data_IF_783436483957
#
_entry.id   IF_783436483957
#
_cell.length_a   1.000
_cell.length_b   1.000
_cell.length_c   1.000
_cell.angle_alpha   90.00
_cell.angle_beta   90.00
_cell.angle_gamma   90.00
#
_symmetry.space_group_name_H-M   'P 1'
#
loop_
_entity.id
_entity.type
_entity.pdbx_description
1 polymer ?
#
# COMPACT_ATOMS: atom_id res chain seq x y z
N UNK A 1 -1.63 -57.17 -64.27
CA UNK A 1 -0.89 -58.01 -64.08
C UNK A 1 -0.54 -58.68 -63.35
N UNK A 2 -1.10 -59.90 -62.79
CA UNK A 2 -0.50 -60.92 -61.36
C UNK A 2 -0.47 -60.16 -60.38
N UNK A 3 -1.80 -60.53 -59.34
CA UNK A 3 -1.85 -61.56 -58.54
C UNK A 3 -0.42 -62.87 -58.20
N UNK A 4 -0.45 -63.28 -57.34
CA UNK A 4 -1.42 -63.96 -55.72
C UNK A 4 -0.61 -64.62 -55.01
N UNK A 5 -0.93 -64.74 -53.56
CA UNK A 5 -1.26 -65.86 -52.61
C UNK A 5 -1.04 -65.72 -50.98
N UNK A 6 -1.99 -65.67 -50.29
CA UNK A 6 -2.16 -67.07 -49.53
C UNK A 6 -1.02 -67.63 -48.71
N UNK A 7 -1.52 -67.87 -47.49
CA UNK A 7 -2.78 -67.86 -46.52
C UNK A 7 -1.95 -69.19 -45.14
N UNK A 8 -2.54 -68.79 -43.85
CA UNK A 8 -2.56 -69.77 -42.78
C UNK A 8 -1.31 -70.76 -42.38
N UNK A 9 -0.66 -70.36 -40.87
CA UNK A 9 -1.24 -71.73 -40.06
C UNK A 9 -0.88 -71.17 -38.70
N UNK A 10 -1.76 -70.29 -37.65
CA UNK A 10 -2.35 -71.11 -36.30
C UNK A 10 -1.35 -71.92 -35.83
N UNK A 11 -1.56 -71.76 -34.28
CA UNK A 11 -1.69 -72.09 -32.78
C UNK A 11 -0.10 -71.53 -31.78
N UNK A 12 -0.34 -71.04 -31.30
CA UNK A 12 -0.05 -71.47 -29.57
C UNK A 12 -0.73 -70.44 -29.15
N UNK A 13 -2.12 -70.95 -28.11
CA UNK A 13 -2.63 -69.95 -26.97
C UNK A 13 -1.95 -70.58 -26.03
N UNK A 14 -1.45 -69.53 -25.02
CA UNK A 14 -0.99 -69.92 -23.35
C UNK A 14 -1.77 -69.39 -22.70
N UNK A 15 -2.39 -69.49 -21.71
CA UNK A 15 -3.59 -69.53 -20.79
C UNK A 15 -2.21 -68.57 -19.97
N UNK A 16 -2.29 -67.43 -20.06
CA UNK A 16 -1.90 -66.31 -18.47
C UNK A 16 -3.58 -66.50 -17.58
N UNK A 17 -3.25 -67.06 -16.31
CA UNK A 17 -4.19 -66.37 -15.13
C UNK A 17 -4.41 -65.19 -15.35
N UNK A 18 -5.45 -64.71 -15.31
CA UNK A 18 -6.01 -63.50 -14.79
C UNK A 18 -5.76 -63.69 -13.76
N UNK A 19 -5.22 -63.16 -12.73
CA UNK A 19 -5.12 -63.21 -10.81
C UNK A 19 -6.25 -61.48 -11.07
N UNK A 20 -7.24 -61.66 -10.38
CA UNK A 20 -7.82 -60.60 -10.24
C UNK A 20 -7.39 -59.33 -9.34
N UNK A 21 -6.12 -58.62 -10.15
CA UNK A 21 -6.21 -57.06 -9.86
C UNK A 21 -7.17 -56.32 -8.58
N UNK A 22 -7.01 -56.48 -7.67
CA UNK A 22 -7.83 -55.92 -6.51
C UNK A 22 -7.99 -53.98 -7.27
N UNK A 23 -8.76 -53.58 -7.70
CA UNK A 23 -9.09 -52.26 -7.91
C UNK A 23 -9.36 -51.77 -6.42
N UNK A 24 -7.92 -51.75 -5.85
CA UNK A 24 -7.27 -50.83 -4.66
C UNK A 24 -7.51 -49.65 -5.36
N UNK A 25 -8.31 -48.44 -4.68
CA UNK A 25 -8.65 -47.37 -4.65
C UNK A 25 -7.68 -46.30 -5.59
N UNK A 26 -7.24 -46.28 -6.83
CA UNK A 26 -6.77 -45.78 -7.94
C UNK A 26 -7.07 -43.94 -7.72
N UNK A 27 -8.66 -44.13 -7.13
CA UNK A 27 -9.09 -42.71 -7.32
C UNK A 27 -8.55 -41.67 -6.28
N UNK A 28 -7.80 -42.79 -4.88
CA UNK A 28 -7.09 -41.59 -4.05
C UNK A 28 -5.57 -41.87 -4.08
N UNK A 29 -5.23 -42.16 -5.42
CA UNK A 29 -3.75 -41.84 -5.94
C UNK A 29 -4.06 -40.76 -7.15
N UNK A 30 -4.67 -40.96 -7.33
CA UNK A 30 -5.77 -40.04 -8.83
C UNK A 30 -5.58 -38.31 -8.19
N UNK A 31 -6.07 -38.36 -6.97
CA UNK A 31 -6.39 -37.23 -6.20
C UNK A 31 -4.70 -36.34 -5.76
N UNK A 32 -4.10 -37.58 -5.23
CA UNK A 32 -2.67 -37.03 -4.77
C UNK A 32 -1.40 -36.62 -6.11
N UNK A 33 -2.43 -37.48 -6.93
CA UNK A 33 -1.42 -37.62 -8.39
C UNK A 33 -2.05 -35.75 -8.93
N UNK A 34 -3.29 -35.40 -8.97
CA UNK A 34 -3.90 -33.82 -9.74
C UNK A 34 -3.01 -32.84 -8.88
N UNK A 35 -2.51 -32.90 -7.33
CA UNK A 35 -1.92 -31.87 -6.55
C UNK A 35 -0.51 -31.34 -6.99
N UNK A 36 0.10 -32.95 -7.74
CA UNK A 36 1.46 -32.79 -7.89
C UNK A 36 1.46 -32.13 -9.68
N UNK A 37 0.40 -31.86 -10.33
CA UNK A 37 0.55 -31.23 -11.73
C UNK A 37 -0.34 -30.28 -11.80
N UNK A 38 -1.36 -29.61 -11.13
CA UNK A 38 -2.08 -28.60 -11.09
C UNK A 38 -1.32 -26.83 -11.21
N UNK A 39 0.25 -27.19 -10.77
CA UNK A 39 1.00 -26.75 -10.44
C UNK A 39 0.85 -25.58 -8.99
N UNK A 40 -0.56 -25.93 -8.57
CA UNK A 40 -1.04 -25.89 -7.42
C UNK A 40 -0.22 -25.48 -6.26
N UNK A 41 0.17 -27.20 -5.87
CA UNK A 41 1.51 -27.61 -4.68
C UNK A 41 2.99 -27.30 -5.11
N UNK A 42 3.34 -26.93 -6.36
CA UNK A 42 4.49 -26.26 -6.49
C UNK A 42 5.34 -25.70 -5.39
N UNK A 43 4.44 -25.02 -5.36
CA UNK A 43 5.17 -23.51 -4.52
C UNK A 43 4.40 -22.96 -2.69
N UNK A 44 3.86 -24.57 -2.42
CA UNK A 44 3.20 -24.26 -1.24
C UNK A 44 4.45 -24.41 0.09
N UNK A 45 5.11 -25.23 -0.40
CA UNK A 45 6.02 -25.39 0.59
C UNK A 45 7.36 -24.37 1.02
N UNK A 46 7.47 -23.33 -0.60
CA UNK A 46 8.06 -21.88 -0.23
C UNK A 46 7.19 -21.37 0.57
N UNK A 47 6.20 -21.22 0.13
CA UNK A 47 5.05 -20.18 0.86
C UNK A 47 5.12 -20.53 2.40
N UNK A 48 5.81 -21.50 3.13
CA UNK A 48 5.55 -22.14 4.58
C UNK A 48 6.13 -20.98 5.36
N UNK A 49 6.07 -21.13 6.73
CA UNK A 49 6.51 -20.11 7.77
C UNK A 49 8.07 -20.48 7.68
N UNK A 50 8.55 -21.75 8.01
CA UNK A 50 9.77 -22.07 7.51
C UNK A 50 10.72 -22.50 6.05
N UNK A 51 10.63 -22.15 5.05
CA UNK A 51 11.34 -22.88 3.86
C UNK A 51 12.30 -22.68 3.77
N UNK A 52 13.05 -24.17 3.02
CA UNK A 52 13.98 -24.10 2.97
C UNK A 52 14.87 -23.23 2.51
N UNK A 53 16.13 -23.16 2.17
CA UNK A 53 16.69 -21.76 1.26
C UNK A 53 16.38 -21.96 -0.32
N UNK A 54 16.36 -23.60 -0.64
CA UNK A 54 16.51 -24.03 -2.20
C UNK A 54 15.03 -23.75 -2.67
N UNK A 55 14.43 -24.02 -1.96
CA UNK A 55 12.30 -23.43 -2.07
C UNK A 55 12.40 -21.80 -2.18
N UNK A 56 13.33 -21.13 -1.52
CA UNK A 56 12.92 -19.79 -1.57
C UNK A 56 13.72 -19.17 -2.71
N UNK A 57 14.54 -19.86 -3.53
CA UNK A 57 15.58 -19.45 -4.48
C UNK A 57 14.61 -19.88 -5.62
N UNK A 58 14.12 -21.04 -5.38
CA UNK A 58 13.05 -21.89 -6.86
C UNK A 58 11.53 -20.81 -6.90
N UNK A 59 11.25 -20.37 -5.58
CA UNK A 59 10.31 -18.83 -6.01
C UNK A 59 10.70 -17.92 -6.38
N UNK A 60 11.89 -17.11 -6.03
CA UNK A 60 12.68 -15.91 -6.62
C UNK A 60 12.59 -16.32 -8.48
N UNK A 61 13.22 -17.47 -8.50
CA UNK A 61 13.69 -17.70 -9.86
C UNK A 61 12.12 -17.91 -10.93
N UNK A 62 11.24 -18.30 -10.53
CA UNK A 62 9.89 -18.02 -11.20
C UNK A 62 9.63 -16.76 -11.45
N UNK A 63 9.44 -16.17 -9.80
CA UNK A 63 8.45 -14.77 -9.96
C UNK A 63 9.36 -13.97 -10.84
N UNK A 64 11.02 -14.19 -11.33
CA UNK A 64 11.89 -13.25 -11.88
C UNK A 64 11.58 -13.26 -13.51
N UNK A 65 10.55 -14.62 -13.93
CA UNK A 65 9.65 -14.92 -14.78
C UNK A 65 9.06 -14.34 -15.77
N UNK A 66 8.29 -13.68 -14.40
CA UNK A 66 7.20 -12.89 -15.09
C UNK A 66 7.10 -11.23 -14.54
N UNK A 67 8.97 -10.74 -14.14
CA UNK A 67 9.53 -9.45 -13.97
C UNK A 67 10.15 -9.31 -14.82
N UNK A 68 10.06 -7.93 -15.38
CA UNK A 68 11.28 -7.15 -16.51
C UNK A 68 11.73 -6.31 -15.66
N UNK A 69 13.02 -6.06 -15.42
CA UNK A 69 13.63 -4.93 -14.86
C UNK A 69 14.18 -4.09 -16.22
N UNK A 70 13.63 -2.52 -15.72
CA UNK A 70 14.18 -1.98 -16.64
C UNK A 70 15.53 -1.47 -15.51
N UNK A 71 16.82 -1.50 -16.04
CA UNK A 71 17.79 -0.68 -15.77
C UNK A 71 18.58 0.43 -15.83
N UNK A 72 17.95 1.21 -17.16
CA UNK A 72 18.20 2.12 -17.85
C UNK A 72 19.66 2.07 -18.34
N UNK A 73 20.43 0.98 -18.57
CA UNK A 73 21.69 0.65 -18.89
C UNK A 73 22.93 0.80 -17.60
N UNK A 74 22.18 0.90 -16.52
CA UNK A 74 23.11 0.88 -15.08
C UNK A 74 23.34 -0.59 -14.47
N UNK A 75 23.77 -1.01 -14.54
CA UNK A 75 23.94 -2.07 -13.97
C UNK A 75 23.83 -2.23 -12.68
N UNK A 76 24.02 -1.78 -11.73
CA UNK A 76 24.24 -0.90 -10.49
C UNK A 76 22.65 -1.25 -9.98
N UNK A 77 21.90 -0.56 -10.55
CA UNK A 77 20.12 -0.81 -10.69
C UNK A 77 19.64 -2.11 -10.65
N UNK A 78 20.30 -2.67 -11.40
CA UNK A 78 19.53 -4.37 -11.52
C UNK A 78 20.21 -5.14 -10.25
N UNK A 79 21.48 -4.75 -9.87
CA UNK A 79 22.15 -5.52 -8.98
C UNK A 79 20.82 -5.15 -7.69
N UNK A 80 20.64 -4.11 -7.03
CA UNK A 80 19.92 -3.08 -6.20
C UNK A 80 18.34 -4.11 -6.34
N UNK A 81 17.55 -4.01 -7.51
CA UNK A 81 16.44 -4.81 -7.46
C UNK A 81 16.27 -5.92 -7.72
N UNK A 82 17.17 -7.12 -8.26
CA UNK A 82 17.65 -8.45 -7.91
C UNK A 82 17.55 -8.60 -6.36
N UNK A 83 18.34 -7.80 -5.91
CA UNK A 83 18.71 -7.79 -4.27
C UNK A 83 17.25 -7.70 -3.48
N UNK A 84 16.18 -6.74 -3.92
CA UNK A 84 15.09 -6.16 -3.10
C UNK A 84 14.38 -7.52 -3.19
N UNK A 85 14.32 -7.84 -4.62
CA UNK A 85 13.36 -9.36 -4.31
C UNK A 85 13.75 -10.19 -3.98
N UNK A 86 15.38 -10.26 -3.45
CA UNK A 86 15.24 -11.36 -3.30
C UNK A 86 15.15 -11.23 -1.56
N UNK A 87 15.59 -10.39 -1.03
CA UNK A 87 15.02 -10.01 0.57
C UNK A 87 13.82 -10.29 0.13
N UNK A 88 12.69 -9.74 -0.48
CA UNK A 88 11.24 -10.04 -0.52
C UNK A 88 10.86 -11.31 0.00
N UNK A 89 11.76 -12.34 -0.38
CA UNK A 89 11.84 -13.85 0.00
C UNK A 89 11.69 -14.01 1.31
N UNK A 90 12.55 -13.64 2.19
CA UNK A 90 12.64 -13.46 3.94
C UNK A 90 11.31 -13.03 4.27
N UNK A 91 10.22 -12.68 3.94
CA UNK A 91 8.79 -12.08 4.58
C UNK A 91 8.07 -13.67 4.05
N UNK A 92 6.96 -14.16 4.94
CA UNK A 92 6.26 -14.90 4.72
C UNK A 92 4.96 -14.45 3.60
N UNK A 93 4.53 -13.54 4.36
CA UNK A 93 3.28 -12.66 3.19
C UNK A 93 4.03 -12.06 1.59
N UNK A 94 5.04 -11.94 1.64
CA UNK A 94 5.76 -11.77 -0.18
C UNK A 94 5.82 -13.20 -0.67
N UNK A 95 6.07 -14.77 0.18
CA UNK A 95 6.25 -15.18 -0.50
C UNK A 95 4.94 -15.89 -1.20
N UNK A 96 3.52 -16.09 -0.11
CA UNK A 96 2.38 -16.07 -0.45
C UNK A 96 2.06 -15.05 -1.37
N UNK A 97 2.35 -14.03 -1.43
CA UNK A 97 2.10 -13.10 -2.72
C UNK A 97 2.54 -13.33 -4.17
N UNK A 98 3.89 -14.26 -4.08
CA UNK A 98 4.65 -14.34 -5.00
C UNK A 98 3.74 -15.75 -6.02
N UNK A 99 4.11 -16.31 -5.06
CA UNK A 99 2.78 -17.93 -5.51
C UNK A 99 1.60 -17.25 -6.00
N UNK A 100 0.61 -16.08 -5.02
CA UNK A 100 -0.35 -15.85 -6.45
C UNK A 100 0.23 -15.08 -7.51
N UNK A 101 0.95 -14.48 -7.45
CA UNK A 101 1.59 -13.26 -8.82
C UNK A 101 1.67 -14.25 -9.76
N UNK A 102 2.39 -15.43 -9.28
CA UNK A 102 2.53 -16.41 -11.13
C UNK A 102 1.73 -17.26 -10.83
N UNK A 103 0.50 -17.56 -9.87
CA UNK A 103 -0.48 -18.35 -10.50
C UNK A 103 -1.22 -17.49 -11.12
N UNK A 104 -1.76 -16.10 -10.96
CA UNK A 104 -2.80 -15.47 -12.00
C UNK A 104 -1.62 -14.55 -12.98
N UNK A 105 -0.46 -15.42 -13.57
CA UNK A 105 -0.26 -14.68 -14.64
C UNK A 105 0.54 -13.37 -14.80
N UNK A 106 0.50 -12.60 -13.60
CA UNK A 106 0.66 -11.27 -13.48
C UNK A 106 2.25 -10.96 -13.82
N UNK A 107 2.29 -9.61 -14.34
CA UNK A 107 3.50 -9.10 -15.26
C UNK A 107 3.96 -8.19 -14.64
N UNK A 108 4.69 -7.42 -14.52
CA UNK A 108 5.50 -6.44 -13.94
C UNK A 108 6.82 -5.54 -14.92
N UNK A 109 6.81 -4.63 -15.62
CA UNK A 109 8.24 -3.86 -15.87
C UNK A 109 8.54 -3.20 -14.30
N UNK A 110 9.64 -3.79 -13.76
CA UNK A 110 10.31 -2.51 -12.61
C UNK A 110 11.78 -1.91 -13.28
N UNK A 111 11.34 -0.79 -12.36
CA UNK A 111 12.38 0.44 -12.54
C UNK A 111 13.01 1.10 -11.17
N UNK A 112 13.80 1.89 -11.26
CA UNK A 112 14.24 2.80 -10.50
C UNK A 112 14.06 4.11 -11.19
N UNK A 113 13.30 5.26 -10.34
CA UNK A 113 13.20 6.41 -11.16
C UNK A 113 13.52 7.68 -10.13
N UNK A 114 14.17 8.92 -10.23
CA UNK A 114 13.63 9.92 -9.94
C UNK A 114 12.67 10.83 -9.83
N UNK A 115 11.97 10.63 -8.64
CA UNK A 115 10.52 11.14 -8.28
C UNK A 115 11.04 12.61 -8.00
N UNK A 116 10.15 13.61 -8.88
CA UNK A 116 10.23 15.30 -8.27
C UNK A 116 10.26 15.18 -7.22
N UNK A 117 11.13 16.54 -6.98
CA UNK A 117 11.26 17.02 -5.48
C UNK A 117 11.55 15.99 -4.57
N UNK A 118 12.36 14.89 -4.79
CA UNK A 118 13.40 13.75 -3.65
C UNK A 118 14.42 14.49 -3.39
N UNK A 119 14.75 15.04 -1.91
CA UNK A 119 15.65 15.37 -1.54
C UNK A 119 16.48 14.43 -0.55
N UNK A 120 17.73 13.89 -0.29
CA UNK A 120 17.92 13.43 0.63
C UNK A 120 18.58 14.04 1.76
N UNK A 121 18.47 13.95 2.74
CA UNK A 121 19.18 14.68 4.02
C UNK A 121 19.24 13.53 5.22
N UNK A 122 20.22 14.02 5.95
CA UNK A 122 20.48 13.39 7.61
C UNK A 122 19.09 13.59 8.80
N UNK A 123 19.36 12.76 9.08
CA UNK A 123 18.59 12.71 10.85
C UNK A 123 19.52 11.44 11.33
N UNK A 124 20.13 12.33 12.57
CA UNK A 124 20.35 11.08 13.30
C UNK A 124 22.11 10.44 12.86
N UNK A 125 22.38 11.12 12.41
CA UNK A 125 23.71 10.31 11.27
C UNK A 125 23.10 9.39 10.00
N UNK A 126 21.36 9.11 10.21
CA UNK A 126 20.99 8.29 8.92
C UNK A 126 20.10 9.08 7.95
N UNK A 127 20.71 8.37 6.51
CA UNK A 127 20.48 8.74 5.68
C UNK A 127 18.67 8.76 5.13
N UNK A 128 17.71 9.78 4.51
CA UNK A 128 16.71 9.85 5.04
C UNK A 128 15.96 10.99 3.59
N UNK A 129 14.77 10.59 3.08
CA UNK A 129 14.25 11.50 2.12
C UNK A 129 12.69 11.37 2.62
N UNK A 130 12.24 12.55 2.16
CA UNK A 130 10.51 13.31 2.56
C UNK A 130 9.62 13.43 1.01
N UNK A 131 9.90 12.08 -0.04
CA UNK A 131 8.38 12.15 -1.16
C UNK A 131 7.70 10.47 -1.16
N UNK A 132 7.27 10.11 -2.23
CA UNK A 132 6.52 9.06 -2.50
C UNK A 132 8.00 7.93 -2.30
N UNK A 133 7.66 6.57 -1.98
CA UNK A 133 8.76 5.88 -2.04
C UNK A 133 8.87 4.93 -3.08
N UNK A 134 7.55 5.05 -3.60
CA UNK A 134 7.12 4.27 -5.25
C UNK A 134 5.51 5.02 -6.00
N UNK A 135 5.41 4.14 -7.44
CA UNK A 135 4.33 4.54 -8.17
C UNK A 135 4.44 3.17 -8.66
N UNK A 136 3.03 2.58 -8.92
CA UNK A 136 2.55 2.13 -10.19
C UNK A 136 1.32 2.27 -11.08
N UNK A 137 1.61 2.39 -12.74
CA UNK A 137 0.90 2.62 -13.29
C UNK A 137 0.38 1.55 -13.77
N UNK A 138 -1.01 1.46 -12.97
CA UNK A 138 -1.74 -0.04 -12.89
C UNK A 138 -2.60 -0.29 -14.60
N UNK A 139 -2.39 0.76 -15.55
CA UNK A 139 -3.29 1.29 -16.35
C UNK A 139 -2.09 0.86 -18.09
N UNK A 140 -1.44 0.64 -17.10
CA UNK A 140 0.04 0.10 -18.48
C UNK A 140 0.14 -1.68 -18.56
N UNK A 141 0.43 -1.63 -19.76
CA UNK A 141 0.45 -4.37 -20.41
C UNK A 141 1.55 -4.18 -20.49
N UNK A 142 2.39 -4.61 -19.17
CA UNK A 142 2.33 -5.56 -17.82
C UNK A 142 2.30 -3.99 -17.24
N UNK A 143 2.08 -3.56 -16.20
CA UNK A 143 1.43 -3.00 -15.42
C UNK A 143 3.30 -2.30 -14.88
N UNK A 144 3.70 -0.95 -14.86
CA UNK A 144 4.85 -0.51 -14.62
C UNK A 144 4.53 0.33 -13.00
N UNK A 145 5.94 -0.51 -12.39
CA UNK A 145 6.06 -0.40 -11.15
C UNK A 145 7.70 0.51 -11.18
N UNK A 146 7.48 1.54 -10.60
CA UNK A 146 8.45 2.41 -9.78
C UNK A 146 8.95 2.54 -8.18
N UNK A 147 10.50 2.19 -8.43
CA UNK A 147 10.93 2.87 -7.07
C UNK A 147 11.42 3.85 -7.16
N UNK A 148 11.32 4.82 -5.81
CA UNK A 148 12.08 5.98 -5.99
C UNK A 148 13.87 5.70 -5.89
N UNK A 149 14.76 6.79 -6.57
CA UNK A 149 16.20 6.06 -7.07
C UNK A 149 16.83 6.44 -5.63
N UNK A 150 16.22 7.40 -4.76
CA UNK A 150 16.86 7.78 -3.27
C UNK A 150 16.86 6.52 -2.74
N UNK A 151 16.49 5.11 -2.65
CA UNK A 151 16.81 4.02 -2.27
C UNK A 151 17.76 3.72 -2.29
N UNK A 152 18.40 3.85 -3.21
CA UNK A 152 19.99 3.21 -3.76
C UNK A 152 20.91 4.07 -2.80
N UNK A 153 20.53 4.96 -1.89
CA UNK A 153 21.75 5.88 -0.94
C UNK A 153 20.91 6.00 0.16
N UNK A 154 19.95 6.06 0.54
CA UNK A 154 19.10 6.17 1.56
C UNK A 154 17.46 5.34 1.82
N UNK A 155 17.24 5.04 3.47
CA UNK A 155 16.10 4.32 3.61
C UNK A 155 15.96 2.97 2.82
N UNK A 156 17.56 2.20 2.81
CA UNK A 156 17.56 0.72 1.83
C UNK A 156 16.49 -0.21 2.34
N UNK A 157 16.75 -0.26 3.83
CA UNK A 157 15.87 -1.20 4.41
C UNK A 157 13.96 -1.13 3.72
N UNK A 158 13.52 0.27 3.49
CA UNK A 158 12.40 0.45 3.36
C UNK A 158 11.81 0.07 1.91
N UNK A 159 12.72 -0.13 1.00
CA UNK A 159 12.43 -0.18 0.03
C UNK A 159 11.60 -1.81 -0.56
N UNK A 160 12.09 -2.95 0.34
CA UNK A 160 11.23 -4.05 -0.39
C UNK A 160 9.71 -3.95 0.26
N UNK A 161 9.33 -3.35 1.33
CA UNK A 161 7.68 -3.01 2.16
C UNK A 161 7.18 -2.05 1.11
N UNK A 162 8.46 -0.96 -0.05
CA UNK A 162 7.49 -0.19 -1.01
C UNK A 162 7.77 -0.71 -2.40
N UNK A 163 8.14 -2.02 -2.34
CA UNK A 163 8.18 -3.04 -3.74
C UNK A 163 6.92 -3.99 -3.68
N UNK A 164 6.47 -3.93 -2.36
CA UNK A 164 5.72 -5.35 -2.16
C UNK A 164 4.53 -4.93 -2.03
N UNK A 165 4.19 -3.28 -1.97
CA UNK A 165 2.87 -2.33 -1.69
C UNK A 165 2.49 -2.25 -3.10
N UNK A 166 4.21 -1.47 -4.08
CA UNK A 166 3.60 -1.34 -5.12
C UNK A 166 3.17 -2.99 -6.54
N UNK A 167 4.12 -3.83 -6.21
CA UNK A 167 4.14 -4.96 -7.09
C UNK A 167 3.16 -6.08 -6.89
N UNK A 168 2.73 -6.43 -5.35
CA UNK A 168 1.58 -6.90 -4.84
C UNK A 168 0.32 -6.37 -4.67
N UNK A 169 0.54 -5.05 -4.02
CA UNK A 169 -0.88 -4.45 -3.79
C UNK A 169 -1.64 -4.18 -4.72
N UNK A 170 -0.68 -3.45 -5.99
CA UNK A 170 -1.39 -2.98 -7.06
C UNK A 170 -1.48 -3.60 -8.19
N UNK A 171 -0.31 -4.46 -8.97
CA UNK A 171 -0.02 -4.64 -9.61
C UNK A 171 -0.55 -6.42 -9.74
N UNK A 172 -0.68 -6.90 -8.80
CA UNK A 172 -1.50 -8.03 -8.52
C UNK A 172 -2.98 -8.07 -8.70
N UNK A 173 -3.07 -6.98 -7.33
CA UNK A 173 -4.34 -7.08 -7.24
C UNK A 173 -5.38 -6.92 -8.54
N UNK A 174 -4.60 -5.82 -9.63
CA UNK A 174 -5.24 -4.99 -10.58
C UNK A 174 -5.44 -6.52 -11.55
N UNK A 175 -4.61 -7.68 -11.72
CA UNK A 175 -4.49 -8.63 -11.63
C UNK A 175 -5.90 -9.94 -11.51
N UNK A 176 -5.59 -9.36 -10.34
CA UNK A 176 -7.43 -10.46 -9.61
C UNK A 176 -8.42 -9.64 -10.36
N UNK A 177 -8.31 -8.06 -10.19
CA UNK A 177 -9.77 -7.62 -11.15
C UNK A 177 -9.74 -8.21 -12.23
N UNK A 178 -9.22 -8.32 -13.25
CA UNK A 178 -9.20 -8.63 -14.73
C UNK A 178 -10.19 -9.73 -14.78
N UNK A 179 -9.46 -10.95 -13.83
CA UNK A 179 -9.74 -12.57 -13.49
C UNK A 179 -11.85 -12.47 -12.86
N UNK A 180 -12.13 -11.16 -12.85
CA UNK A 180 -13.31 -11.02 -12.20
C UNK A 180 -14.32 -10.24 -13.02
N UNK A 181 -13.52 -9.50 -14.36
CA UNK A 181 -13.94 -8.52 -14.88
C UNK A 181 -14.25 -6.97 -14.74
N UNK A 182 -14.06 -6.89 -13.35
CA UNK A 182 -13.85 -5.67 -12.59
C UNK A 182 -12.85 -4.64 -12.59
N UNK A 183 -11.77 -4.99 -13.31
CA UNK A 183 -10.54 -3.89 -13.31
C UNK A 183 -10.90 -2.96 -13.56
N UNK A 184 -11.92 -1.85 -14.06
CA UNK A 184 -12.21 -0.70 -14.53
C UNK A 184 -12.99 -0.42 -13.88
N UNK A 185 -13.38 -1.01 -12.54
CA UNK A 185 -13.97 0.01 -11.34
C UNK A 185 -12.92 -0.28 -10.47
N UNK A 186 -11.84 -1.31 -10.28
CA UNK A 186 -11.24 -1.32 -9.23
C UNK A 186 -10.28 0.16 -9.02
N UNK A 187 -10.06 1.03 -10.14
CA UNK A 187 -9.54 2.22 -9.60
C UNK A 187 -10.06 3.28 -9.19
N UNK A 188 -11.62 2.75 -9.12
CA UNK A 188 -12.38 3.61 -7.63
C UNK A 188 -12.64 3.35 -6.20
N UNK A 189 -12.20 1.84 -6.42
CA UNK A 189 -12.21 1.15 -5.34
C UNK A 189 -11.18 1.84 -3.95
N UNK A 190 -12.02 2.27 -2.83
CA UNK A 190 -11.28 2.94 -1.69
C UNK A 190 -10.22 2.37 -1.19
N UNK A 191 -10.25 0.64 -1.04
CA UNK A 191 -9.86 0.02 -0.38
C UNK A 191 -8.54 -0.91 -0.80
N UNK A 192 -8.19 -0.43 -2.55
CA UNK A 192 -7.08 -0.16 -3.13
C UNK A 192 -5.57 -0.04 -2.69
N UNK A 193 -5.22 1.17 -2.32
CA UNK A 193 -4.46 2.16 -1.22
C UNK A 193 -4.31 1.05 0.31
N UNK A 194 -5.78 0.88 0.49
CA UNK A 194 -5.60 -0.02 1.96
C UNK A 194 -4.58 -0.86 2.07
N UNK A 195 -5.19 -1.98 1.04
CA UNK A 195 -4.67 -3.24 0.93
C UNK A 195 -3.20 -3.07 0.43
N UNK A 196 -2.73 -2.42 -0.71
CA UNK A 196 -1.52 -2.20 -1.08
C UNK A 196 -0.31 -1.69 0.65
N UNK A 197 -1.17 -0.86 1.71
CA UNK A 197 -0.45 -0.62 2.48
C UNK A 197 -0.21 -2.04 3.64
N UNK A 198 -1.48 -2.53 3.89
CA UNK A 198 -1.33 -3.32 4.54
C UNK A 198 -0.54 -4.53 4.20
N UNK A 199 -0.08 -5.19 2.87
CA UNK A 199 0.83 -5.57 2.19
C UNK A 199 2.12 -5.02 2.50
N UNK A 200 2.28 -3.54 2.05
CA UNK A 200 3.70 -3.35 2.34
C UNK A 200 4.00 -3.48 3.71
N UNK A 201 3.50 -2.84 4.75
CA UNK A 201 3.81 -2.73 6.39
C UNK A 201 4.07 -4.03 6.88
N UNK A 202 2.55 -5.13 6.67
CA UNK A 202 2.80 -6.76 6.88
C UNK A 202 4.60 -7.02 6.49
N UNK A 203 5.01 -7.07 5.51
CA UNK A 203 6.27 -7.43 4.47
C UNK A 203 7.39 -6.91 5.33
N UNK A 204 7.30 -5.27 5.64
CA UNK A 204 8.22 -4.55 6.41
C UNK A 204 8.44 -5.34 7.68
N UNK A 205 7.28 -5.46 8.62
CA UNK A 205 7.58 -5.79 9.89
C UNK A 205 7.70 -6.97 10.03
N UNK A 206 7.57 -8.24 8.63
CA UNK A 206 8.22 -9.40 9.13
C UNK A 206 9.69 -9.54 8.84
N UNK A 207 9.91 -8.70 7.95
CA UNK A 207 11.88 -8.44 7.26
C UNK A 207 12.10 -7.71 8.86
N UNK A 208 11.48 -7.26 9.70
CA UNK A 208 12.20 -6.50 10.89
C UNK A 208 12.17 -5.20 10.84
N UNK A 209 11.63 -4.16 9.93
CA UNK A 209 11.60 -2.49 9.72
C UNK A 209 10.30 -2.26 11.17
N UNK A 210 10.48 -1.64 12.09
CA UNK A 210 9.60 -1.11 12.85
C UNK A 210 8.40 -0.02 11.77
N UNK A 211 7.17 -0.75 11.85
CA UNK A 211 5.98 0.17 11.95
C UNK A 211 5.78 1.22 12.33
N UNK A 212 6.82 2.72 11.45
CA UNK A 212 6.90 3.96 12.11
C UNK A 212 5.95 4.89 10.73
N UNK A 213 5.03 4.27 10.14
CA UNK A 213 4.21 4.93 9.36
C UNK A 213 2.94 5.20 9.86
N UNK A 214 2.54 6.82 9.53
CA UNK A 214 1.22 7.32 10.86
C UNK A 214 0.20 6.36 10.13
N UNK A 215 -0.04 6.29 8.81
CA UNK A 215 -0.57 5.96 7.81
C UNK A 215 -1.02 4.53 8.30
N UNK A 216 -0.05 3.74 9.16
CA UNK A 216 -0.39 2.34 9.11
C UNK A 216 -0.73 2.24 10.58
N UNK A 217 -0.93 3.03 11.30
CA UNK A 217 -1.32 2.76 12.95
C UNK A 217 -2.35 4.25 12.70
N UNK A 218 -2.61 4.59 12.00
CA UNK A 218 -4.68 5.30 11.33
C UNK A 218 -5.24 4.17 10.85
N UNK A 219 -4.88 3.51 10.31
CA UNK A 219 -5.60 2.41 9.61
C UNK A 219 -5.80 1.57 10.84
N UNK A 220 -4.36 1.09 11.63
CA UNK A 220 -5.15 -0.34 11.93
C UNK A 220 -5.68 0.64 13.50
N UNK A 221 -5.60 1.51 13.44
CA UNK A 221 -6.89 2.16 14.57
C UNK A 221 -8.03 2.05 14.60
N UNK A 222 -8.52 3.30 13.22
CA UNK A 222 -9.44 2.82 12.58
C UNK A 222 -9.28 3.45 10.95
N UNK A 223 -9.52 2.41 10.46
CA UNK A 223 -9.96 2.34 8.66
C UNK A 223 -10.48 3.24 8.23
N UNK A 224 -11.43 3.16 8.79
CA UNK A 224 -12.67 4.66 8.41
C UNK A 224 -12.32 5.78 8.75
N UNK A 225 -11.12 6.41 9.57
CA UNK A 225 -10.18 7.84 9.23
C UNK A 225 -9.40 7.39 8.80
N UNK A 226 -8.64 6.18 8.43
CA UNK A 226 -7.83 6.19 7.48
C UNK A 226 -8.06 6.59 6.16
N UNK A 227 -9.59 5.85 5.56
CA UNK A 227 -10.49 6.30 4.07
C UNK A 227 -10.34 7.85 4.27
N UNK A 228 -11.12 8.27 5.13
CA UNK A 228 -11.88 9.89 5.37
C UNK A 228 -10.12 10.77 5.18
N UNK A 229 -9.42 10.34 5.98
CA UNK A 229 -7.88 11.66 5.67
C UNK A 229 -7.57 11.21 3.97
N UNK A 230 -7.16 10.31 3.98
CA UNK A 230 -6.82 9.66 1.98
C UNK A 230 -7.14 10.67 1.47
N UNK A 231 -8.79 10.28 1.41
CA UNK A 231 -9.73 10.83 0.33
C UNK A 231 -9.71 13.20 0.56
N UNK A 232 -9.17 13.51 1.25
CA UNK A 232 -8.62 14.93 1.90
C UNK A 232 -7.33 15.25 0.95
N UNK A 233 -6.64 13.72 0.63
CA UNK A 233 -4.81 14.31 0.81
C UNK A 233 -4.44 14.63 -0.83
N UNK A 234 -5.06 13.88 -1.49
CA UNK A 234 -4.71 14.05 -3.11
C UNK A 234 -5.85 14.09 -4.01
N UNK A 235 -5.79 15.03 -5.17
CA UNK A 235 -7.41 14.19 -5.97
C UNK A 235 -8.03 12.94 -6.22
N UNK A 236 -6.88 11.91 -6.93
CA UNK A 236 -6.93 10.85 -7.35
C UNK A 236 -7.88 10.30 -6.29
N UNK A 237 -7.34 10.10 -4.78
CA UNK A 237 -8.11 9.41 -3.01
C UNK A 237 -9.65 10.06 -3.38
N UNK A 238 -10.04 11.27 -3.76
CA UNK A 238 -11.04 11.94 -3.10
C UNK A 238 -11.81 11.26 -4.16
N UNK A 239 -11.60 10.67 -5.60
CA UNK A 239 -12.59 9.78 -6.28
C UNK A 239 -12.60 8.59 -5.87
N UNK A 240 -11.93 7.96 -4.69
CA UNK A 240 -12.13 6.61 -4.66
C UNK A 240 -13.19 6.27 -3.70
N UNK A 241 -13.69 4.88 -3.59
CA UNK A 241 -15.34 4.53 -3.14
C UNK A 241 -15.05 3.48 -2.33
N UNK A 242 -15.85 3.52 -1.58
CA UNK A 242 -16.15 1.92 -0.49
C UNK A 242 -17.33 1.47 -1.85
N UNK A 243 -17.62 -0.19 -1.32
CA UNK A 243 -18.88 -0.25 -2.15
C UNK A 243 -20.25 -0.26 -2.18
N UNK A 244 -20.45 0.89 -1.26
CA UNK A 244 -21.89 1.40 -0.99
C UNK A 244 -21.88 2.91 -1.18
N UNK A 245 -20.61 2.86 -1.80
CA UNK A 245 -20.99 4.51 -1.77
C UNK A 245 -20.57 4.41 -3.85
N UNK A 246 -20.20 2.91 -4.11
CA UNK A 246 -20.50 2.88 -5.48
C UNK A 246 -21.78 2.50 -6.19
N UNK A 247 -22.66 2.51 -5.04
CA UNK A 247 -24.01 2.42 -5.09
C UNK A 247 -25.13 3.57 -5.74
N UNK A 248 -24.40 4.98 -5.27
CA UNK A 248 -25.04 6.30 -5.58
C UNK A 248 -23.22 7.07 -4.84
N UNK A 249 -22.73 6.87 -6.24
CA UNK A 249 -21.62 7.48 -6.21
C UNK A 249 -21.62 9.46 -6.51
N UNK A 250 -22.72 9.81 -7.03
CA UNK A 250 -22.99 11.40 -7.17
C UNK A 250 -23.49 11.74 -5.82
N UNK A 251 -23.84 11.01 -5.11
CA UNK A 251 -24.02 11.63 -3.64
C UNK A 251 -22.99 11.45 -2.50
N UNK A 252 -22.13 10.18 -2.85
CA UNK A 252 -20.43 10.89 -2.06
C UNK A 252 -19.84 11.64 -2.56
N UNK A 253 -19.76 11.94 -4.12
CA UNK A 253 -18.77 13.01 -4.50
C UNK A 253 -19.29 14.73 -4.00
N UNK A 254 -20.71 14.46 -4.02
CA UNK A 254 -21.31 15.70 -3.58
C UNK A 254 -21.31 16.26 -1.79
N UNK A 255 -20.95 15.00 -1.13
CA UNK A 255 -21.02 15.43 0.46
C UNK A 255 -19.47 15.62 0.49
N UNK A 256 -18.71 14.71 -0.26
CA UNK A 256 -17.14 15.02 -0.05
C UNK A 256 -17.07 16.80 -1.11
N UNK A 257 -17.50 17.17 -1.74
CA UNK A 257 -17.32 18.47 -2.10
C UNK A 257 -17.97 19.43 -1.07
N UNK A 258 -18.52 18.77 -0.86
CA UNK A 258 -19.15 20.26 0.74
C UNK A 258 -18.55 19.99 1.97
N UNK A 259 -17.58 18.80 2.42
CA UNK A 259 -16.73 18.16 3.35
C UNK A 259 -15.39 20.01 2.85
N UNK A 260 -14.85 19.39 1.93
CA UNK A 260 -13.67 20.07 1.17
C UNK A 260 -14.06 21.48 1.18
N UNK A 261 -15.29 22.04 0.64
CA UNK A 261 -15.83 23.66 0.88
C UNK A 261 -15.71 24.23 1.87
N UNK A 262 -15.86 23.01 3.28
CA UNK A 262 -15.79 23.61 4.66
C UNK A 262 -14.58 23.61 5.19
N UNK A 263 -13.21 22.95 4.50
CA UNK A 263 -12.20 22.53 5.11
C UNK A 263 -11.22 23.63 4.18
N UNK A 264 -11.71 24.72 3.16
CA UNK A 264 -10.91 25.50 2.29
C UNK A 264 -10.74 26.72 3.24
N UNK A 265 -11.79 26.76 4.21
CA UNK A 265 -11.93 28.14 4.62
C UNK A 265 -11.05 28.29 6.10
N UNK A 266 -11.17 27.32 6.35
CA UNK A 266 -10.36 26.58 7.17
C UNK A 266 -8.62 26.68 7.77
N UNK A 267 -8.12 26.66 6.49
CA UNK A 267 -6.97 26.87 6.16
C UNK A 267 -5.95 28.42 6.12
N UNK A 268 -6.88 29.57 6.11
CA UNK A 268 -6.13 30.68 6.58
C UNK A 268 -6.75 30.71 7.93
N UNK A 269 -7.72 30.43 8.45
CA UNK A 269 -7.55 30.15 10.56
C UNK A 269 -6.67 29.38 10.74
N UNK A 270 -6.27 28.55 10.06
CA UNK A 270 -5.24 27.65 11.23
C UNK A 270 -3.33 28.30 10.86
N UNK A 271 -3.89 28.44 9.60
CA UNK A 271 -2.18 29.88 9.60
C UNK A 271 -2.16 30.99 10.33
N UNK A 272 -3.42 31.57 10.71
CA UNK A 272 -3.46 32.59 11.70
C UNK A 272 -2.98 32.16 12.87
N UNK A 273 -3.83 30.86 13.18
CA UNK A 273 -3.84 30.89 14.73
C UNK A 273 -2.48 29.96 14.74
N UNK A 274 -1.48 28.97 13.86
CA UNK A 274 0.00 28.75 13.82
C UNK A 274 0.69 30.03 13.86
N UNK A 275 0.86 31.13 12.90
CA UNK A 275 1.74 32.45 13.34
C UNK A 275 1.71 32.82 14.82
N UNK A 276 0.21 33.70 15.34
CA UNK A 276 -0.34 33.27 16.55
C UNK A 276 0.43 32.77 17.61
N UNK A 277 0.46 31.63 17.73
CA UNK A 277 1.34 30.30 18.90
C UNK A 277 2.31 30.74 18.61
N UNK A 278 3.24 31.36 17.61
CA UNK A 278 4.89 31.58 16.95
C UNK A 278 5.12 32.13 18.03
N UNK A 279 4.26 33.54 17.46
CA UNK A 279 4.67 34.50 18.33
C UNK A 279 4.91 34.54 19.88
N UNK A 280 3.58 33.64 20.26
CA UNK A 280 3.35 33.52 21.62
C UNK A 280 4.65 33.03 22.54
N UNK A 281 5.14 31.59 21.67
CA UNK A 281 6.17 31.57 22.08
C UNK A 281 7.53 32.08 22.14
N UNK A 282 7.50 33.03 21.17
CA UNK A 282 8.57 34.31 21.28
C UNK A 282 8.25 35.02 22.64
N UNK A 283 7.00 35.65 22.46
CA UNK A 283 6.99 36.41 23.95
C UNK A 283 6.63 35.90 25.03
N UNK A 284 6.85 34.18 25.57
CA UNK A 284 6.64 33.86 27.28
C UNK A 284 8.12 33.98 27.37
N UNK A 285 8.91 33.79 27.03
CA UNK A 285 10.67 34.10 27.47
C UNK A 285 10.71 35.67 28.01
N UNK A 286 9.95 36.35 27.42
CA UNK A 286 10.18 37.88 27.65
C UNK A 286 9.08 38.73 29.21
N UNK A 287 9.20 39.37 29.87
CA UNK A 287 8.49 39.82 31.00
C UNK A 287 6.99 40.13 30.68
N UNK A 288 6.44 39.56 31.49
CA UNK A 288 6.45 39.00 32.62
C UNK A 288 6.88 37.84 32.94
N UNK A 289 6.76 36.85 32.02
CA UNK A 289 6.53 35.28 32.18
C UNK A 289 7.92 34.54 32.31
N UNK A 290 8.96 35.29 31.55
CA UNK A 290 10.02 34.93 31.80
C UNK A 290 10.49 33.16 31.84
N UNK A 291 10.23 32.59 30.79
CA UNK A 291 9.91 31.18 30.51
C UNK A 291 11.61 31.24 30.07
N UNK A 292 11.90 29.71 29.81
CA UNK A 292 13.14 29.61 29.68
C UNK A 292 12.76 29.08 27.93
N UNK A 293 13.83 30.23 27.40
CA UNK A 293 13.51 29.97 25.47
C UNK A 293 14.08 28.78 24.74
N UNK A 294 14.94 28.00 25.66
CA UNK A 294 14.80 27.04 24.62
C UNK A 294 13.98 25.30 25.43
N UNK A 295 12.95 26.12 26.01
CA UNK A 295 12.22 24.80 26.35
C UNK A 295 10.54 24.97 25.03
N UNK A 296 10.74 26.23 23.75
CA UNK A 296 9.87 26.45 23.34
C UNK A 296 10.81 25.65 21.48
N UNK A 297 11.65 25.33 21.32
CA UNK A 297 12.55 24.66 20.32
C UNK A 297 11.59 24.04 19.28
N UNK A 298 11.07 22.75 20.05
CA UNK A 298 10.95 21.70 19.28
C UNK A 298 9.15 21.97 18.56
N UNK A 299 8.81 22.83 19.90
CA UNK A 299 7.29 22.94 19.28
C UNK A 299 7.05 24.38 18.63
N UNK A 300 8.17 25.28 18.24
CA UNK A 300 8.72 26.54 17.15
C UNK A 300 8.75 25.50 15.84
N UNK A 301 9.88 24.55 16.00
CA UNK A 301 10.20 23.49 14.98
C UNK A 301 8.84 23.22 14.25
N UNK A 302 7.57 22.49 15.01
CA UNK A 302 6.65 21.58 14.94
C UNK A 302 5.59 23.14 13.98
N UNK A 303 5.36 23.81 14.66
CA UNK A 303 4.60 25.17 13.80
C UNK A 303 4.48 25.60 12.86
N UNK A 304 6.56 26.01 12.87
CA UNK A 304 6.57 26.52 11.65
C UNK A 304 6.46 25.27 10.16
N UNK A 305 6.98 23.90 10.71
CA UNK A 305 6.39 22.92 9.95
C UNK A 305 5.45 23.29 9.21
N UNK A 306 4.26 22.80 10.51
CA UNK A 306 3.02 23.03 10.01
C UNK A 306 2.53 24.64 9.05
N UNK A 307 3.18 25.51 9.66
CA UNK A 307 3.04 26.66 8.61
C UNK A 307 3.14 25.90 7.50
N UNK A 308 4.22 25.96 6.93
CA UNK A 308 5.45 25.49 5.68
C UNK A 308 4.27 24.84 4.98
N UNK A 309 3.82 23.76 5.28
CA UNK A 309 2.75 22.48 4.65
C UNK A 309 1.14 23.17 4.36
N UNK A 310 0.67 24.24 4.69
CA UNK A 310 -0.24 24.64 4.65
C UNK A 310 -0.82 25.25 2.92
N UNK A 311 0.15 25.73 2.36
CA UNK A 311 0.15 26.03 1.17
C UNK A 311 -0.18 24.66 0.01
N UNK A 312 0.87 23.42 0.12
CA UNK A 312 0.30 22.69 -0.10
C UNK A 312 -1.07 22.24 0.14
N UNK A 313 -1.31 22.37 1.49
CA UNK A 313 -2.66 21.38 1.45
C UNK A 313 -3.69 22.43 0.77
N UNK A 314 -3.19 23.73 1.04
CA UNK A 314 -4.83 24.58 0.36
C UNK A 314 -4.85 24.63 -1.08
N UNK A 315 -3.52 23.82 -2.06
CA UNK A 315 -3.69 23.46 -3.48
C UNK A 315 -4.25 22.13 -3.75
N UNK A 316 -3.86 21.49 -3.21
CA UNK A 316 -4.88 20.08 -2.72
C UNK A 316 -5.60 20.18 -2.96
N UNK A 317 -6.74 20.60 -1.64
CA UNK A 317 -7.99 20.81 -1.62
C UNK A 317 -8.72 21.71 -2.42
N UNK A 318 -8.07 22.43 -3.31
CA UNK A 318 -8.56 23.19 -4.68
C UNK A 318 -8.60 22.38 -5.36
N UNK A 319 -7.53 21.49 -6.35
CA UNK A 319 -7.77 20.60 -6.92
C UNK A 319 -8.67 19.15 -6.86
N UNK A 320 -9.00 18.46 -5.68
CA UNK A 320 -9.69 18.32 -5.08
C UNK A 320 -11.35 18.32 -5.26
N UNK A 321 -11.10 20.09 -4.91
CA UNK A 321 -12.45 19.97 -5.58
C UNK A 321 -12.94 20.14 -6.75
N UNK A 322 -12.07 20.40 -7.72
CA UNK A 322 -12.12 20.40 -9.13
C UNK A 322 -12.36 19.35 -9.66
N UNK A 323 -11.66 18.12 -8.75
CA UNK A 323 -11.87 17.14 -9.81
C UNK A 323 -13.37 16.61 -9.13
N UNK A 324 -13.74 16.58 -7.81
CA UNK A 324 -15.02 16.19 -7.65
C UNK A 324 -16.28 17.01 -8.28
N UNK A 325 -16.08 18.49 -8.82
CA UNK A 325 -17.13 18.90 -9.22
C UNK A 325 -17.01 18.21 -11.06
N UNK A 326 -15.88 17.51 -11.50
CA UNK A 326 -15.67 16.78 -12.89
C UNK A 326 -16.86 15.67 -12.97
N UNK A 327 -16.37 15.02 -11.40
CA UNK A 327 -16.99 13.62 -11.30
C UNK A 327 -18.33 13.10 -11.28
N UNK A 328 -18.87 14.58 -10.49
CA UNK A 328 -20.11 15.03 -9.96
C UNK A 328 -21.18 15.25 -11.61
N UNK A 329 -20.39 16.22 -12.61
CA UNK A 329 -20.55 16.70 -13.68
C UNK A 329 -20.81 15.28 -14.60
N UNK A 330 -19.70 14.18 -14.39
CA UNK A 330 -19.74 12.91 -15.37
C UNK A 330 -21.01 11.73 -14.71
N UNK A 331 -20.98 11.82 -13.65
CA UNK A 331 -22.46 11.30 -13.24
C UNK A 331 -23.69 11.77 -13.10
N UNK A 332 -23.82 12.94 -13.11
CA UNK A 332 -25.09 13.76 -13.77
C UNK A 332 -25.91 13.04 -14.90
N UNK A 333 -26.97 13.37 -14.82
CA UNK A 333 -28.39 13.29 -16.10
C UNK A 333 -28.34 11.79 -16.05
N UNK A 334 -28.64 11.74 -17.76
CA UNK A 334 -29.02 10.51 -18.36
C UNK A 334 -27.90 9.84 -18.78
N UNK A 335 -26.68 9.77 -19.33
CA UNK A 335 -25.58 9.41 -18.97
C UNK A 335 -24.49 8.72 -18.07
N UNK A 336 -25.05 9.74 -17.34
CA UNK A 336 -24.72 9.51 -16.11
C UNK A 336 -25.33 8.15 -15.33
N UNK A 337 -26.49 8.25 -15.62
CA UNK A 337 -27.24 7.00 -14.85
C UNK A 337 -26.79 5.80 -15.09
N UNK A 338 -26.44 5.32 -16.21
CA UNK A 338 -25.92 4.44 -16.96
C UNK A 338 -24.54 3.90 -16.49
N UNK A 339 -23.74 4.94 -15.99
CA UNK A 339 -22.28 4.76 -15.36
C UNK A 339 -22.50 4.12 -14.38
N UNK A 340 -23.45 5.26 -13.31
CA UNK A 340 -23.79 4.60 -11.85
C UNK A 340 -24.21 3.51 -11.78
N UNK A 341 -25.58 2.49 -12.45
CA UNK A 341 -26.03 1.37 -12.84
C UNK A 341 -24.86 0.48 -12.78
N UNK A 342 -23.96 0.61 -13.93
CA UNK A 342 -22.98 -0.53 -13.95
C UNK A 342 -21.52 -0.43 -12.90
N UNK A 343 -21.56 0.74 -11.99
CA UNK A 343 -20.69 0.86 -10.69
C UNK A 343 -21.71 0.05 -10.07
N UNK A 344 -22.62 -0.17 -9.63
CA UNK A 344 -23.28 -0.32 -8.52
C UNK A 344 -23.62 -2.00 -9.02
N UNK A 345 -23.81 -2.30 -9.91
CA UNK A 345 -23.78 -3.61 -10.21
C UNK A 345 -22.57 -4.45 -10.30
N UNK A 346 -21.51 -3.86 -10.74
CA UNK A 346 -19.95 -4.24 -10.37
C UNK A 346 -19.38 -4.43 -8.81
N UNK A 347 -20.14 -3.10 -8.25
CA UNK A 347 -19.80 -3.61 -6.37
C UNK A 347 -20.59 -4.73 -5.99
N UNK A 348 -21.34 -5.16 -6.33
CA UNK A 348 -21.49 -6.76 -5.86
C UNK A 348 -21.11 -7.58 -6.33
N UNK A 349 -19.43 -7.77 -6.88
CA UNK A 349 -18.69 -8.59 -7.36
C UNK A 349 -17.91 -9.72 -6.38
N UNK A 350 -17.70 -10.57 -6.08
CA UNK A 350 -17.31 -11.21 -5.07
C UNK A 350 -15.64 -10.85 -5.04
N UNK A 351 -14.98 -10.82 -6.10
CA UNK A 351 -13.65 -10.30 -5.80
C UNK A 351 -13.73 -9.10 -4.98
N UNK A 352 -14.67 -8.18 -4.45
CA UNK A 352 -14.53 -6.99 -3.22
C UNK A 352 -14.53 -7.87 -1.84
N UNK A 353 -15.41 -8.74 -1.70
CA UNK A 353 -15.63 -9.67 -0.68
C UNK A 353 -14.49 -10.57 -0.68
N UNK A 354 -13.49 -11.17 -1.36
CA UNK A 354 -12.25 -11.83 -1.36
C UNK A 354 -11.42 -11.12 -1.09
N UNK A 355 -11.89 -9.98 -1.68
CA UNK A 355 -10.30 -8.61 -0.72
C UNK A 355 -10.83 -8.40 0.15
N UNK A 356 -11.63 -7.89 0.76
CA UNK A 356 -12.07 -7.86 2.33
C UNK A 356 -11.68 -8.51 2.82
N UNK A 357 -11.91 -10.04 2.56
CA UNK A 357 -11.11 -11.13 3.48
C UNK A 357 -9.82 -10.95 3.65
N UNK A 358 -9.48 -11.36 2.63
CA UNK A 358 -8.05 -10.87 2.57
C UNK A 358 -7.33 -9.89 3.06
N UNK A 359 -7.94 -8.49 3.18
CA UNK A 359 -7.55 -7.77 3.80
C UNK A 359 -7.63 -7.74 5.40
N UNK A 360 -8.51 -8.06 6.29
CA UNK A 360 -8.60 -8.57 7.51
C UNK A 360 -8.29 -9.31 7.76
N UNK A 361 -7.69 -10.86 7.03
CA UNK A 361 -6.42 -11.43 7.49
C UNK A 361 -5.03 -10.54 7.78
N UNK A 362 -4.66 -10.14 6.54
CA UNK A 362 -3.60 -8.51 6.83
C UNK A 362 -3.70 -8.32 7.77
N UNK A 363 -4.99 -7.92 8.66
CA UNK A 363 -4.81 -6.61 9.82
C UNK A 363 -4.39 -7.53 10.55
N UNK A 364 -5.07 -8.70 10.77
CA UNK A 364 -4.74 -9.43 11.77
C UNK A 364 -3.17 -10.09 11.87
N UNK A 365 -2.24 -9.92 11.08
CA UNK A 365 -1.16 -10.55 11.21
C UNK A 365 -0.07 -9.33 11.30
N UNK A 366 -0.86 -8.35 10.56
CA UNK A 366 -0.19 -6.74 11.15
C UNK A 366 0.02 -6.48 12.52
N UNK A 367 -1.47 -6.79 12.83
CA UNK A 367 -1.63 -6.58 14.32
C UNK A 367 -0.61 -7.02 15.45
N UNK A 368 -0.84 -8.46 15.43
CA UNK A 368 0.01 -9.24 15.81
C UNK A 368 1.71 -9.27 15.58
N UNK A 369 1.80 -8.59 15.02
CA UNK A 369 3.59 -8.19 14.85
C UNK A 369 3.62 -7.07 15.22
N UNK A 370 3.09 -5.97 15.13
CA UNK A 370 3.10 -4.94 15.95
C UNK A 370 3.16 -5.05 17.01
N UNK A 371 2.19 -5.95 17.68
CA UNK A 371 2.55 -6.14 19.19
C UNK A 371 3.50 -7.15 20.03
N UNK A 372 4.06 -7.54 18.87
CA UNK A 372 5.44 -8.64 19.33
C UNK A 372 6.54 -7.58 19.31
N UNK A 373 6.35 -6.70 18.30
CA UNK A 373 7.89 -5.87 18.41
C UNK A 373 7.21 -4.33 18.93
N UNK A 374 6.66 -4.03 19.48
CA UNK A 374 6.08 -2.68 20.24
C UNK A 374 7.39 -1.91 20.03
N UNK A 375 7.37 -1.03 19.04
CA UNK A 375 8.25 0.45 19.08
C UNK A 375 9.58 0.10 19.60
N UNK A 376 10.98 -0.60 19.28
CA UNK A 376 12.23 -0.46 19.73
C UNK A 376 13.55 0.41 19.53
N UNK A 377 12.39 1.24 18.73
CA UNK A 377 13.55 2.58 18.69
C UNK A 377 12.92 3.57 19.67
N UNK A 378 13.31 4.23 21.01
CA UNK A 378 13.06 4.97 21.40
C UNK A 378 12.80 6.07 20.42
N UNK A 379 11.59 7.05 20.80
CA UNK A 379 11.35 8.36 20.02
C UNK A 379 12.88 9.35 20.54
N UNK A 380 13.64 9.65 19.26
CA UNK A 380 14.89 10.53 19.60
C UNK A 380 14.33 11.49 20.82
N UNK A 381 15.58 10.89 21.89
CA UNK A 381 15.17 11.33 23.42
C UNK A 381 14.13 12.65 23.80
N UNK A 382 12.87 13.02 23.29
CA UNK A 382 12.84 14.55 23.36
C UNK A 382 13.95 15.23 24.24
N UNK A 383 13.89 16.23 23.29
CA UNK A 383 14.95 17.28 24.27
C UNK A 383 14.72 17.56 25.39
N UNK A 384 14.96 17.69 26.55
CA UNK A 384 14.89 17.66 28.19
C UNK A 384 14.45 18.92 28.38
N UNK A 385 13.33 19.15 29.22
CA UNK A 385 12.66 20.45 29.15
C UNK A 385 11.63 21.06 28.51
N UNK A 386 11.27 20.29 26.95
CA UNK A 386 10.49 21.25 26.35
C UNK A 386 9.09 21.10 26.30
N UNK A 387 8.54 21.94 25.91
CA UNK A 387 7.30 22.51 25.96
C UNK A 387 6.40 21.34 25.07
N UNK A 388 5.34 20.69 25.29
CA UNK A 388 4.13 20.18 24.11
C UNK A 388 3.43 21.27 23.59
N UNK A 389 3.09 20.56 22.15
CA UNK A 389 2.14 21.34 22.14
C UNK A 389 0.38 21.68 22.77
N UNK A 390 0.38 20.77 23.83
CA UNK A 390 -1.12 21.00 24.35
C UNK A 390 -0.58 22.01 25.70
N UNK A 391 0.61 21.97 26.36
CA UNK A 391 1.45 22.55 27.48
C UNK A 391 0.93 24.14 26.84
N UNK A 392 1.88 24.27 25.23
CA UNK A 392 1.96 25.58 24.62
C UNK A 392 0.36 26.75 24.68
N UNK A 393 -0.72 25.30 24.52
CA UNK A 393 -1.65 25.48 24.45
C UNK A 393 -3.06 26.19 25.21
N UNK A 394 -2.04 25.14 26.81
CA UNK A 394 -2.57 25.63 28.10
C UNK A 394 -1.99 26.33 28.58
N UNK A 395 -1.09 27.24 28.71
CA UNK A 395 -0.01 28.37 29.19
C UNK A 395 -0.86 29.67 28.43
N UNK A 396 -0.97 29.55 27.07
CA UNK A 396 -2.01 30.65 26.05
C UNK A 396 -3.05 31.03 26.62
N UNK A 397 -3.65 30.32 26.79
CA UNK A 397 -5.25 30.06 27.58
C UNK A 397 -5.31 30.95 28.79
N UNK A 398 -4.74 30.26 29.82
CA UNK A 398 -4.32 31.29 31.09
C UNK A 398 -3.29 32.53 30.66
N UNK A 399 -2.51 32.74 30.20
CA UNK A 399 -1.89 33.96 29.72
C UNK A 399 -2.83 34.84 29.23
N UNK A 400 -4.07 34.39 27.77
CA UNK A 400 -4.87 35.50 27.62
C UNK A 400 -5.96 35.78 28.88
N UNK A 401 -6.33 35.00 29.69
CA UNK A 401 -7.20 35.60 30.81
C UNK A 401 -6.62 36.58 31.81
N UNK A 402 -4.76 36.41 31.86
CA UNK A 402 -3.94 37.12 32.66
C UNK A 402 -4.26 38.93 32.55
N UNK A 403 -4.47 39.59 33.67
CA UNK A 403 -4.93 41.06 33.87
C UNK A 403 -3.28 41.11 34.05
N UNK A 404 -2.36 40.51 34.33
CA UNK A 404 -0.78 41.05 34.29
C UNK A 404 -0.24 41.29 32.89
N UNK A 405 -0.56 40.53 31.79
CA UNK A 405 -0.04 40.94 30.85
C UNK A 405 -0.43 41.21 29.62
N UNK A 406 -0.80 42.42 29.41
CA UNK A 406 -1.48 42.94 28.30
C UNK A 406 -0.91 42.92 26.69
N UNK A 407 0.36 42.09 26.68
CA UNK A 407 0.52 41.56 25.55
C UNK A 407 -0.83 40.71 24.27
N UNK A 408 -0.33 41.40 23.34
CA UNK A 408 -1.40 40.85 22.12
C UNK A 408 -1.18 40.22 20.90
N UNK A 409 -1.12 39.43 20.26
CA UNK A 409 -0.30 38.48 19.01
C UNK A 409 -0.44 39.64 17.81
#
# INVERSE_FOLDING_TARGET
MRSLKILFLLLSLAPLASAPARAGNLDGLAEEGSVLFDGGGRYERAASENPAPEDRAALLAELKKHINIDDHGVPAEKAAMDSLLARLMDSKTARELSVQFIKEDAKVDLSFEEIPNTKIFTVDGVKVFRTSGGHTHTGTVPPQVHLNKAYLEARKEDAPDTLAHEMFGHALERKKAERFGVQDVYSYDQDEEANAGLIGWTVGAELGNKVEDGWAWIYMDNPANYHKRLKTNLPYYAGTLSTEEMKDPLSAYTKRLAEVNKLLPRIPIRRERYTILLKVTDHLPEPPHKMEASSFLTVREDISASIDTLPGNEQNLNEIKSYLEKLIFAYAGEKGRAKQEALAAKSKNDYFTEKQKAMEERRQVLSGLMLAKPNRTPDPPKRPGQCTWEQLEGIWDTHRRSTECLWQP
#
